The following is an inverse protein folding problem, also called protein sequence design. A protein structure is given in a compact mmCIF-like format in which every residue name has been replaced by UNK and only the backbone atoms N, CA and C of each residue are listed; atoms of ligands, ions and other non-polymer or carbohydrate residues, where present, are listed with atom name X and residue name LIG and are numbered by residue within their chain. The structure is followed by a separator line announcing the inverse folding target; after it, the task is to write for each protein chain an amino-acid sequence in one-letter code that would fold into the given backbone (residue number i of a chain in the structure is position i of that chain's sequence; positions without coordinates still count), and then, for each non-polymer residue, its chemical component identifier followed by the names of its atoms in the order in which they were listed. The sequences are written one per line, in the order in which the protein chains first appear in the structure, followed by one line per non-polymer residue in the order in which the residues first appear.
data_IF_984065486416
#
_entry.id   IF_984065486416
#
_cell.length_a   1.000
_cell.length_b   1.000
_cell.length_c   1.000
_cell.angle_alpha   90.00
_cell.angle_beta   90.00
_cell.angle_gamma   90.00
#
_symmetry.space_group_name_H-M   'P 1'
#
loop_
_entity.id
_entity.type
_entity.pdbx_description
1 polymer ?
#
# COMPACT_ATOMS: atom_id res chain seq x y z
N UNK A 1 2.46 7.00 -19.94
CA UNK A 1 1.69 7.43 -18.31
C UNK A 1 0.58 6.75 -17.74
N UNK A 2 0.41 5.08 -17.33
CA UNK A 2 -0.56 4.85 -16.88
C UNK A 2 -0.67 5.31 -15.42
N UNK A 3 -2.11 5.79 -15.26
CA UNK A 3 -2.38 6.36 -13.75
C UNK A 3 -4.10 4.95 -13.52
N UNK A 4 -3.23 5.04 -12.24
CA UNK A 4 -4.21 4.11 -11.23
C UNK A 4 -5.12 5.03 -10.24
N UNK A 5 -6.42 4.60 -9.30
CA UNK A 5 -7.19 5.72 -8.58
C UNK A 5 -6.84 4.55 -7.75
N UNK A 6 -6.99 5.02 -6.61
CA UNK A 6 -6.62 3.63 -5.17
C UNK A 6 -7.88 4.90 -4.24
N UNK A 7 -8.55 4.28 -3.50
CA UNK A 7 -9.70 4.65 -2.29
C UNK A 7 -10.68 5.40 -3.41
N UNK A 8 -9.91 6.81 -3.81
CA UNK A 8 -10.99 7.79 -4.70
C UNK A 8 -11.85 8.52 -4.33
N UNK A 9 -11.85 8.43 -2.83
CA UNK A 9 -12.19 9.82 -1.88
C UNK A 9 -11.97 11.06 -2.34
N UNK A 10 -12.60 12.07 -1.84
CA UNK A 10 -12.53 13.42 -1.49
C UNK A 10 -11.15 13.36 -0.77
N UNK A 11 -10.94 12.62 0.29
CA UNK A 11 -9.59 12.35 1.03
C UNK A 11 -9.80 10.78 1.96
N UNK A 12 -8.48 10.45 2.28
CA UNK A 12 -8.57 9.11 3.22
C UNK A 12 -9.19 10.01 4.84
N UNK A 13 -10.67 9.59 4.78
CA UNK A 13 -11.14 9.73 6.03
C UNK A 13 -10.67 9.02 7.13
N UNK A 14 -11.09 9.17 8.30
CA UNK A 14 -10.81 9.25 9.89
C UNK A 14 -12.07 7.67 9.95
N UNK A 15 -12.13 7.07 10.48
CA UNK A 15 -12.69 5.69 10.89
C UNK A 15 -13.33 5.68 12.01
N UNK A 16 -12.91 6.31 13.24
CA UNK A 16 -13.43 6.34 14.46
C UNK A 16 -14.67 7.40 14.40
N UNK A 17 -13.94 8.66 14.45
CA UNK A 17 -15.00 9.97 14.47
C UNK A 17 -16.00 11.05 13.58
N UNK A 18 -15.84 9.56 12.73
CA UNK A 18 -17.15 9.98 11.38
C UNK A 18 -17.98 9.39 11.37
N UNK A 19 -19.38 10.07 10.82
CA UNK A 19 -20.64 9.61 10.46
C UNK A 19 -20.60 9.10 9.04
N UNK A 20 -21.42 7.70 8.61
CA UNK A 20 -21.36 7.46 7.47
C UNK A 20 -21.91 7.85 6.98
N UNK A 21 -22.71 8.53 6.75
CA UNK A 21 -23.35 9.49 6.15
C UNK A 21 -22.06 10.64 4.81
N UNK A 22 -21.57 11.25 5.99
CA UNK A 22 -19.76 11.68 5.65
C UNK A 22 -19.02 11.21 5.23
N UNK A 23 -19.41 9.62 4.81
CA UNK A 23 -18.28 9.31 4.83
C UNK A 23 -18.74 8.67 3.21
N UNK A 24 -19.59 8.25 3.04
CA UNK A 24 -20.64 8.06 1.94
C UNK A 24 -20.57 9.36 0.80
N UNK A 25 -20.50 10.90 1.02
CA UNK A 25 -20.78 11.59 1.10
C UNK A 25 -19.40 12.45 -0.01
N UNK A 26 -18.00 12.29 0.55
CA UNK A 26 -16.97 12.53 0.37
C UNK A 26 -16.63 11.74 -0.44
N UNK A 27 -16.97 10.53 -0.62
CA UNK A 27 -16.57 9.23 -1.33
C UNK A 27 -16.85 9.53 -2.64
N UNK A 28 -18.38 9.67 -2.58
CA UNK A 28 -19.20 10.11 -3.29
C UNK A 28 -18.54 10.93 -4.74
N UNK A 29 -18.55 12.59 -3.86
CA UNK A 29 -17.77 13.55 -4.59
C UNK A 29 -16.70 12.68 -5.44
N UNK A 30 -15.45 11.87 -5.00
CA UNK A 30 -14.38 11.87 -5.86
C UNK A 30 -14.32 10.94 -6.70
N UNK A 31 -15.40 10.33 -6.36
CA UNK A 31 -15.94 8.60 -7.49
C UNK A 31 -16.50 9.08 -8.70
N UNK A 32 -17.29 10.66 -8.06
CA UNK A 32 -18.13 11.00 -9.78
C UNK A 32 -17.28 12.00 -10.61
N UNK A 33 -16.10 12.30 -9.93
CA UNK A 33 -15.25 12.92 -10.15
C UNK A 33 -14.29 12.53 -11.35
N UNK A 34 -13.79 11.15 -10.61
CA UNK A 34 -12.84 10.22 -11.45
C UNK A 34 -14.15 9.10 -12.50
N UNK A 35 -15.10 9.54 -12.06
CA UNK A 35 -15.61 8.57 -13.10
C UNK A 35 -16.46 9.46 -14.31
N UNK A 36 -16.20 10.94 -14.23
CA UNK A 36 -16.68 11.70 -15.48
C UNK A 36 -15.41 12.10 -15.97
N UNK A 37 -14.51 12.43 -15.21
CA UNK A 37 -13.35 13.13 -15.89
C UNK A 37 -12.66 11.68 -16.56
N UNK A 38 -12.08 10.68 -16.33
CA UNK A 38 -11.75 9.68 -16.58
C UNK A 38 -12.15 8.32 -17.19
N UNK A 39 -13.48 7.69 -16.52
CA UNK A 39 -14.59 6.63 -17.06
C UNK A 39 -13.79 5.42 -16.00
N UNK A 40 -13.16 6.06 -14.47
CA UNK A 40 -12.76 5.37 -13.36
C UNK A 40 -13.31 5.40 -12.32
N UNK A 41 -13.40 3.60 -11.86
CA UNK A 41 -14.33 3.25 -10.94
C UNK A 41 -13.10 2.66 -10.51
N UNK A 42 -12.32 2.95 -9.03
CA UNK A 42 -11.49 2.71 -7.95
C UNK A 42 -11.78 1.16 -7.83
N UNK A 43 -11.15 0.04 -7.64
CA UNK A 43 -11.29 -1.61 -7.21
C UNK A 43 -10.38 -1.67 -5.72
N UNK A 44 -9.77 -0.82 -5.02
CA UNK A 44 -9.20 -0.76 -4.42
C UNK A 44 -8.95 0.29 -3.22
N UNK A 45 -9.88 0.01 -1.97
CA UNK A 45 -9.52 0.80 -0.76
C UNK A 45 -8.28 1.09 -0.46
N UNK A 46 -7.72 2.59 0.15
CA UNK A 46 -6.58 2.54 0.79
C UNK A 46 -6.35 3.58 2.11
N UNK A 47 -6.60 3.04 3.11
CA UNK A 47 -6.73 3.62 4.53
C UNK A 47 -5.54 3.49 5.14
N UNK A 48 -4.32 3.64 4.69
CA UNK A 48 -2.61 3.97 5.27
C UNK A 48 -2.74 4.52 6.43
N UNK A 49 -3.40 5.48 6.78
CA UNK A 49 -3.22 6.52 7.66
C UNK A 49 -4.20 6.55 8.80
N UNK A 50 -5.37 6.14 8.82
CA UNK A 50 -6.16 6.20 9.63
C UNK A 50 -5.64 5.26 11.17
N UNK A 51 -6.08 5.67 12.02
CA UNK A 51 -6.07 5.04 13.48
C UNK A 51 -6.87 4.71 14.14
N UNK A 52 -6.32 3.05 13.24
CA UNK A 52 -7.56 1.86 14.12
C UNK A 52 -8.84 1.85 12.28
N UNK A 53 -9.59 1.33 12.46
CA UNK A 53 -10.24 0.55 11.34
C UNK A 53 -11.72 0.14 11.48
N UNK A 54 -12.81 0.57 11.60
CA UNK A 54 -13.95 0.31 11.94
C UNK A 54 -14.55 -0.75 10.88
N UNK A 55 -15.69 -1.94 11.53
CA UNK A 55 -16.43 -2.73 10.34
C UNK A 55 -17.24 -1.98 9.40
N UNK A 56 -18.01 -0.40 9.59
CA UNK A 56 -18.79 0.11 8.67
C UNK A 56 -17.39 0.01 7.47
N UNK A 57 -16.33 0.58 7.34
CA UNK A 57 -15.50 0.96 6.64
C UNK A 57 -14.78 -0.37 5.45
N UNK A 58 -15.25 -1.88 6.33
CA UNK A 58 -14.71 -2.89 5.59
C UNK A 58 -16.28 -3.06 4.60
N UNK A 59 -17.75 -3.48 5.06
CA UNK A 59 -18.42 -3.96 4.19
C UNK A 59 -18.93 -2.32 3.66
N UNK A 60 -19.35 -1.41 4.38
CA UNK A 60 -19.83 -0.62 3.58
C UNK A 60 -19.19 -0.05 2.78
N UNK A 61 -18.27 1.45 3.22
CA UNK A 61 -16.98 1.47 2.14
C UNK A 61 -16.18 0.97 1.98
N UNK A 62 -16.02 -0.48 1.78
CA UNK A 62 -15.54 -1.52 0.68
C UNK A 62 -16.04 -2.62 0.10
N UNK A 63 -16.61 -3.38 0.26
CA UNK A 63 -17.56 -4.01 -0.18
C UNK A 63 -18.45 -3.46 -1.07
N UNK A 64 -19.42 -2.76 -0.19
CA UNK A 64 -20.57 -2.24 -1.33
C UNK A 64 -20.69 -1.19 -1.96
N UNK A 65 -19.14 -0.62 -1.88
CA UNK A 65 -18.63 0.16 -3.01
C UNK A 65 -18.15 -0.62 -4.11
N UNK A 66 -18.08 -1.89 -4.21
CA UNK A 66 -17.22 -2.93 -5.18
C UNK A 66 -16.10 -2.70 -5.11
N UNK A 67 -15.23 -2.77 -3.82
CA UNK A 67 -13.77 -2.77 -4.10
C UNK A 67 -13.59 -4.15 -4.00
N UNK A 68 -12.67 -4.96 -3.58
CA UNK A 68 -12.18 -5.97 -4.13
C UNK A 68 -11.52 -6.09 -2.87
N UNK A 69 -10.19 -5.22 -2.30
CA UNK A 69 -9.55 -4.77 -1.86
C UNK A 69 -9.53 -3.55 -0.58
N UNK A 70 -8.99 -3.69 0.53
CA UNK A 70 -9.08 -2.65 1.20
C UNK A 70 -7.17 -2.73 2.12
N UNK A 71 -6.51 -1.69 2.35
CA UNK A 71 -5.05 -2.09 2.61
C UNK A 71 -4.68 -0.99 3.35
N UNK A 72 -4.22 -0.93 4.90
CA UNK A 72 -3.69 -0.41 5.77
C UNK A 72 -2.63 -0.50 6.53
N UNK A 73 -2.14 0.48 7.09
CA UNK A 73 -0.90 0.25 7.38
C UNK A 73 -1.19 0.20 9.43
N UNK A 74 -2.16 0.88 10.19
CA UNK A 74 -2.06 0.84 11.60
C UNK A 74 -3.45 0.03 12.23
N UNK A 75 -2.40 -0.98 13.17
CA UNK A 75 -3.11 -2.34 14.04
C UNK A 75 -2.59 -1.66 14.92
N UNK A 76 -3.15 -2.45 15.95
CA UNK A 76 -2.35 -2.74 17.33
C UNK A 76 -1.07 -3.18 17.37
N UNK A 77 -0.23 -2.80 17.87
CA UNK A 77 0.83 -3.41 17.72
C UNK A 77 1.31 -4.94 18.09
N UNK A 78 0.10 -5.68 19.35
CA UNK A 78 0.28 -6.61 19.98
C UNK A 78 -0.54 -7.53 18.49
N UNK A 79 -1.41 -7.21 18.14
CA UNK A 79 -2.04 -7.63 17.16
C UNK A 79 -1.37 -8.05 15.55
N UNK A 80 -0.41 -7.28 15.77
CA UNK A 80 0.82 -7.08 14.74
C UNK A 80 1.74 -7.82 14.74
N UNK A 81 1.92 -8.17 15.70
CA UNK A 81 3.16 -8.97 16.18
C UNK A 81 2.60 -10.62 16.07
N UNK A 82 1.33 -11.11 16.91
CA UNK A 82 0.41 -12.13 16.32
C UNK A 82 0.15 -12.55 14.91
N UNK A 83 -0.14 -11.42 14.55
CA UNK A 83 -0.30 -11.89 12.35
C UNK A 83 0.72 -12.43 12.20
N UNK A 84 2.16 -11.10 12.36
CA UNK A 84 3.42 -12.02 11.68
C UNK A 84 3.63 -13.33 11.87
N UNK A 85 3.69 -13.74 13.69
CA UNK A 85 3.87 -15.30 13.73
C UNK A 85 2.79 -16.05 13.17
N UNK A 86 1.59 -15.71 12.97
CA UNK A 86 0.48 -16.06 12.63
C UNK A 86 0.18 -16.38 10.84
N UNK A 87 0.68 -15.62 10.26
CA UNK A 87 0.86 -15.18 8.73
C UNK A 87 -0.67 -14.84 8.55
N UNK A 88 -1.47 -14.21 9.33
CA UNK A 88 -2.65 -13.08 9.24
C UNK A 88 -3.17 -12.19 9.24
N UNK A 89 -1.59 -11.27 8.50
CA UNK A 89 -1.60 -9.96 8.12
C UNK A 89 -2.98 -9.44 7.02
N UNK A 90 -3.09 -10.62 6.42
CA UNK A 90 -4.09 -10.63 5.41
C UNK A 90 -4.97 -11.96 5.04
N UNK A 91 -6.41 -11.11 5.60
CA UNK A 91 -7.84 -11.84 5.86
C UNK A 91 -8.65 -11.63 4.92
N UNK A 92 -9.58 -12.50 4.79
CA UNK A 92 -11.23 -11.71 4.26
C UNK A 92 -11.74 -11.29 5.71
N UNK A 93 -12.25 -10.08 5.50
CA UNK A 93 -12.84 -9.06 6.55
C UNK A 93 -14.28 -9.17 6.21
N UNK A 94 -15.01 -9.96 7.42
CA UNK A 94 -16.71 -10.04 7.21
C UNK A 94 -17.20 -8.55 8.72
N UNK A 95 -17.17 -7.85 7.77
CA UNK A 95 -17.38 -6.40 8.83
C UNK A 95 -18.86 -6.44 9.07
N UNK A 96 -19.64 -6.71 8.64
CA UNK A 96 -20.98 -6.88 8.53
C UNK A 96 -21.95 -8.49 9.28
N UNK A 97 -22.22 -8.32 10.55
CA UNK A 97 -23.00 -9.18 11.20
C UNK A 97 -24.19 -9.86 10.47
N UNK A 98 -24.83 -9.00 9.97
CA UNK A 98 -25.84 -9.17 9.10
C UNK A 98 -26.04 -9.59 7.57
N UNK A 99 -24.48 -9.27 6.70
CA UNK A 99 -24.03 -9.92 5.55
C UNK A 99 -23.44 -10.55 5.28
N UNK A 100 -22.78 -10.79 6.65
CA UNK A 100 -21.69 -12.02 6.43
C UNK A 100 -20.97 -11.52 5.33
N UNK A 101 -20.75 -13.35 4.84
CA UNK A 101 -19.86 -13.45 3.57
C UNK A 101 -20.27 -12.53 1.88
N UNK A 102 -21.73 -11.81 2.24
CA UNK A 102 -21.82 -11.36 0.85
C UNK A 102 -21.36 -9.99 0.61
N UNK A 103 -20.96 -9.59 1.87
CA UNK A 103 -19.85 -8.44 1.43
C UNK A 103 -18.82 -8.07 2.72
N UNK A 104 -18.01 -8.79 2.07
CA UNK A 104 -16.76 -9.15 2.57
C UNK A 104 -16.24 -8.27 1.67
N UNK A 105 -14.37 -8.42 2.28
CA UNK A 105 -13.34 -7.85 1.62
C UNK A 105 -12.07 -8.06 2.22
N UNK A 106 -11.42 -8.16 0.79
CA UNK A 106 -9.96 -8.77 1.12
C UNK A 106 -9.29 -7.63 1.77
N UNK A 107 -8.84 -7.88 3.23
CA UNK A 107 -8.01 -6.88 3.87
C UNK A 107 -6.29 -7.35 4.40
N UNK A 108 -5.86 -6.26 3.79
CA UNK A 108 -4.28 -6.59 3.91
C UNK A 108 -3.33 -5.02 5.18
N UNK A 109 -3.37 -5.88 6.41
CA UNK A 109 -2.59 -4.77 7.05
C UNK A 109 -1.06 -4.59 6.48
N UNK A 110 -0.27 -4.02 6.35
CA UNK A 110 1.08 -3.83 6.42
C UNK A 110 1.63 -4.59 7.33
N UNK A 111 2.82 -5.27 7.11
CA UNK A 111 4.24 -5.71 7.89
C UNK A 111 4.30 -4.59 9.15
N UNK A 112 4.69 -3.11 8.60
CA UNK A 112 5.31 -2.30 9.57
C UNK A 112 4.96 -1.07 9.50
N UNK A 113 4.59 -0.40 8.08
CA UNK A 113 4.75 1.07 7.90
C UNK A 113 3.96 0.92 6.64
N UNK A 114 3.84 2.31 6.01
CA UNK A 114 3.25 2.65 4.63
C UNK A 114 4.48 3.03 3.59
N UNK A 115 5.60 2.99 4.48
CA UNK A 115 7.00 3.44 3.54
C UNK A 115 7.61 1.85 3.17
N UNK A 116 8.73 2.32 2.62
CA UNK A 116 9.49 1.47 1.70
C UNK A 116 10.22 0.71 2.77
N UNK A 117 10.85 -0.58 2.47
CA UNK A 117 12.18 -1.10 3.46
C UNK A 117 13.18 -0.61 3.58
N UNK A 118 13.58 -0.47 4.58
CA UNK A 118 14.60 0.23 4.94
C UNK A 118 16.13 0.12 3.75
N UNK A 119 16.45 1.68 3.43
CA UNK A 119 17.33 1.35 2.13
C UNK A 119 16.88 1.86 0.72
N UNK A 120 15.24 1.61 1.21
CA UNK A 120 14.63 2.08 -0.15
C UNK A 120 13.96 3.02 -0.39
N UNK A 121 13.97 4.23 0.43
CA UNK A 121 13.74 5.23 0.22
C UNK A 121 14.28 6.33 -0.74
N UNK A 122 13.95 6.89 -1.71
CA UNK A 122 14.73 7.29 -2.86
C UNK A 122 13.60 8.57 -3.65
N UNK A 123 13.77 9.42 -2.05
CA UNK A 123 13.04 10.92 -2.40
C UNK A 123 14.52 11.77 -2.59
N UNK A 124 14.20 12.67 -3.51
CA UNK A 124 15.86 13.75 -4.39
C UNK A 124 16.23 14.80 -3.16
N UNK A 125 15.73 14.24 -2.05
CA UNK A 125 16.52 15.18 -1.07
C UNK A 125 17.33 14.23 -0.01
N UNK A 126 17.07 13.24 -0.27
CA UNK A 126 17.60 12.06 0.72
C UNK A 126 19.01 11.55 0.30
N UNK A 127 19.95 11.59 1.59
CA UNK A 127 21.10 10.75 0.76
C UNK A 127 21.11 8.82 1.33
N UNK A 128 20.69 8.51 0.04
CA UNK A 128 20.55 7.15 -0.41
C UNK A 128 21.65 6.87 -0.88
N UNK A 129 22.16 5.41 -1.00
CA UNK A 129 22.47 4.70 -1.27
C UNK A 129 22.19 4.47 -3.09
N UNK A 130 22.54 5.22 -4.21
CA UNK A 130 21.71 4.89 -5.66
C UNK A 130 22.45 3.71 -6.17
N UNK A 131 21.42 3.10 -6.82
CA UNK A 131 22.57 1.85 -7.72
C UNK A 131 23.05 2.05 -8.61
N UNK A 132 23.90 2.39 -8.98
CA UNK A 132 25.22 2.59 -9.93
C UNK A 132 25.87 1.13 -10.60
N UNK A 133 25.28 1.57 -11.78
CA UNK A 133 25.54 0.38 -12.75
C UNK A 133 26.89 0.94 -13.73
N UNK A 134 27.37 1.75 -14.01
CA UNK A 134 28.33 2.17 -14.77
C UNK A 134 29.68 1.71 -14.20
N UNK A 135 29.82 1.40 -15.16
CA UNK A 135 31.92 0.17 -14.75
C UNK A 135 32.49 1.12 -14.97
N UNK A 136 32.40 2.56 -15.47
CA UNK A 136 33.60 3.13 -16.10
C UNK A 136 33.28 4.29 -14.61
N UNK A 137 32.02 4.17 -13.93
CA UNK A 137 32.30 5.29 -12.56
C UNK A 137 32.76 4.30 -11.45
N UNK A 138 33.77 5.17 -10.32
CA UNK A 138 33.77 4.41 -8.84
C UNK A 138 31.96 4.37 -8.09
N UNK A 139 32.33 3.14 -7.33
CA UNK A 139 31.52 3.07 -6.59
C UNK A 139 30.69 2.12 -6.88
N UNK A 140 30.79 1.21 -7.73
CA UNK A 140 29.95 0.24 -8.93
C UNK A 140 29.30 -0.50 -7.56
N UNK A 141 27.97 -0.75 -7.59
CA UNK A 141 27.20 -1.37 -6.04
C UNK A 141 25.65 -2.49 -6.68
N UNK A 142 25.74 -2.78 -7.86
CA UNK A 142 24.97 -3.54 -8.53
C UNK A 142 24.33 -5.23 -7.59
N UNK A 143 25.47 -5.82 -7.29
CA UNK A 143 25.53 -6.92 -6.74
C UNK A 143 25.02 -6.66 -5.37
N UNK A 144 25.52 -5.47 -4.31
CA UNK A 144 25.20 -5.63 -3.30
C UNK A 144 23.37 -5.11 -2.70
N UNK A 145 22.72 -3.86 -3.98
CA UNK A 145 22.09 -3.56 -3.93
C UNK A 145 20.42 -5.00 -4.14
N UNK A 146 21.03 -5.49 -5.25
CA UNK A 146 20.41 -6.61 -5.91
C UNK A 146 20.14 -7.44 -4.31
N UNK A 147 21.45 -8.10 -3.83
CA UNK A 147 21.01 -8.71 -2.28
C UNK A 147 20.82 -8.16 -1.51
N UNK A 148 20.66 -6.77 -0.80
CA UNK A 148 19.81 -5.92 -0.12
C UNK A 148 17.98 -6.13 -0.51
N UNK A 149 17.81 -6.06 -1.71
CA UNK A 149 16.46 -6.46 -2.21
C UNK A 149 15.99 -7.25 -2.26
N UNK A 150 16.96 -8.95 -1.97
CA UNK A 150 16.63 -9.94 -1.55
C UNK A 150 16.19 -10.48 -0.24
N UNK A 151 17.12 -9.48 0.38
CA UNK A 151 17.01 -9.80 1.48
C UNK A 151 15.96 -8.80 2.61
N UNK A 152 15.09 -7.83 1.76
CA UNK A 152 13.98 -7.48 2.36
C UNK A 152 13.25 -8.21 2.12
N UNK A 153 12.89 -8.37 0.89
CA UNK A 153 12.04 -9.32 0.35
C UNK A 153 11.79 -10.51 0.78
N UNK A 154 12.70 -11.10 0.98
CA UNK A 154 12.92 -12.61 2.05
C UNK A 154 12.25 -12.14 3.34
N UNK A 155 12.38 -11.31 4.13
CA UNK A 155 12.21 -10.65 5.43
C UNK A 155 10.26 -10.70 5.41
N UNK A 156 10.05 -9.90 4.31
CA UNK A 156 8.45 -9.93 4.15
C UNK A 156 7.75 -10.61 3.74
N UNK A 157 8.24 -11.83 2.87
CA UNK A 157 8.06 -13.59 2.28
C UNK A 157 7.43 -14.33 3.63
N UNK A 158 8.80 -13.94 4.69
CA UNK A 158 8.46 -15.25 5.99
C UNK A 158 7.15 -14.41 6.81
N UNK A 159 6.52 -13.94 6.82
CA UNK A 159 5.52 -12.85 7.24
C UNK A 159 3.97 -12.76 7.05
N UNK A 160 4.61 -13.36 5.55
CA UNK A 160 3.03 -13.43 3.94
C UNK A 160 2.73 -14.98 3.83
N UNK A 161 1.53 -15.19 3.36
CA UNK A 161 1.04 -16.46 2.75
C UNK A 161 1.37 -16.70 1.32
N UNK A 162 1.47 -15.90 0.55
CA UNK A 162 1.49 -16.50 -0.83
C UNK A 162 2.92 -16.25 -1.17
N UNK A 163 3.61 -16.11 -2.16
CA UNK A 163 4.48 -15.78 -3.20
C UNK A 163 4.51 -14.50 -3.88
N UNK A 164 3.44 -14.04 -2.98
CA UNK A 164 3.02 -12.69 -3.48
C UNK A 164 3.44 -11.75 -2.52
N UNK A 165 4.23 -10.69 -2.46
CA UNK A 165 4.61 -9.48 -1.18
C UNK A 165 4.47 -7.96 -2.07
N UNK A 166 3.81 -7.22 -1.71
CA UNK A 166 3.49 -5.77 -1.45
C UNK A 166 4.52 -5.08 -1.44
N UNK A 167 4.95 -4.17 -1.86
CA UNK A 167 5.82 -2.78 -1.01
C UNK A 167 5.11 -1.58 -1.30
N UNK A 168 5.42 -0.74 -0.70
CA UNK A 168 4.58 0.94 -0.73
C UNK A 168 5.89 1.52 -0.83
N UNK A 169 6.28 1.47 -1.91
CA UNK A 169 7.60 2.52 -2.43
C UNK A 169 7.29 4.06 -2.72
N UNK A 170 6.75 4.81 -1.43
CA UNK A 170 6.47 5.84 -1.06
C UNK A 170 6.25 5.94 0.55
N UNK A 171 6.02 7.33 0.58
CA UNK A 171 6.05 7.98 2.26
C UNK A 171 4.93 9.37 2.04
N UNK A 172 4.73 9.96 3.25
CA UNK A 172 4.79 11.39 3.62
C UNK A 172 4.82 12.16 2.46
N UNK A 173 4.47 12.63 1.38
CA UNK A 173 4.26 13.46 0.61
C UNK A 173 5.62 12.71 -0.33
N UNK A 174 6.12 12.23 -0.28
CA UNK A 174 6.95 12.01 -1.39
C UNK A 174 7.12 12.24 -2.86
N UNK A 175 7.44 11.64 -3.89
CA UNK A 175 7.91 12.02 -5.52
C UNK A 175 7.56 13.71 -5.63
N UNK A 176 8.16 14.59 -5.09
CA UNK A 176 8.66 15.76 -5.52
C UNK A 176 9.13 15.65 -6.72
N UNK A 177 10.31 15.07 -6.67
CA UNK A 177 10.82 14.68 -7.78
C UNK A 177 10.98 12.65 -8.47
N UNK A 178 9.67 12.80 -8.86
CA UNK A 178 9.26 11.02 -9.05
C UNK A 178 10.04 10.59 -9.68
N UNK A 179 11.24 11.06 -10.75
CA UNK A 179 12.28 10.37 -11.60
C UNK A 179 13.42 9.95 -10.28
N UNK A 180 13.49 10.49 -9.09
CA UNK A 180 14.47 10.28 -8.37
C UNK A 180 14.32 8.47 -8.20
N UNK A 181 12.78 8.34 -7.90
CA UNK A 181 12.15 6.97 -7.19
C UNK A 181 12.20 6.26 -8.93
N UNK A 182 11.84 6.14 -9.56
CA UNK A 182 11.33 5.28 -10.86
C UNK A 182 12.99 5.32 -11.29
N UNK A 183 14.00 5.64 -11.39
CA UNK A 183 15.22 5.73 -11.78
C UNK A 183 15.76 4.43 -11.27
N UNK A 184 15.81 4.58 -9.48
CA UNK A 184 16.39 3.25 -9.15
C UNK A 184 15.45 2.15 -9.07
N UNK A 185 13.78 2.29 -9.37
CA UNK A 185 13.10 1.38 -8.95
C UNK A 185 13.38 0.62 -10.64
N UNK A 186 13.62 1.32 -11.57
CA UNK A 186 14.04 0.42 -13.03
C UNK A 186 15.01 -0.23 -13.05
N UNK A 187 16.15 0.24 -12.00
CA UNK A 187 17.50 -0.85 -12.01
C UNK A 187 17.01 -2.13 -11.66
N UNK A 188 17.06 -1.42 -10.21
CA UNK A 188 16.09 -3.08 -9.28
C UNK A 188 15.00 -3.81 -9.99
N UNK A 189 14.66 -3.59 -10.78
CA UNK A 189 13.25 -4.11 -11.64
C UNK A 189 14.46 -4.77 -12.31
N UNK A 190 15.12 -4.49 -13.47
CA UNK A 190 16.29 -4.79 -14.33
C UNK A 190 17.24 -6.31 -13.90
N UNK A 191 17.56 -5.40 -12.45
CA UNK A 191 18.95 -6.02 -12.18
C UNK A 191 18.79 -7.57 -11.19
N UNK A 192 17.62 -7.53 -10.39
CA UNK A 192 17.04 -8.70 -9.47
C UNK A 192 16.27 -9.43 -10.55
N UNK A 193 15.89 -9.45 -12.16
CA UNK A 193 15.33 -10.42 -12.70
C UNK A 193 16.27 -11.03 -13.48
N UNK A 194 17.46 -10.55 -13.64
CA UNK A 194 18.27 -11.06 -14.12
C UNK A 194 19.32 -12.51 -13.89
#
# INVERSE_FOLDING_TARGET
MIFLYRNGGWCMHDEATTHYIDMIDQTTLGHQLLKSQFNKTPRAGWQIDPFGHSAVQAYLLGAELGFDSVHFARIDYQDRAKRKGDKSLEVIWQGSRTFGSSSQIFANAFPVHYSPPDGFHFEVNDDFNPVQDNPLLFDFNVEERVNDFIAAAMIQANVTRTNHIMWTMGDDFQYQYAESWFKQMDKLIHYVNK
#
